data_IF_216742825158
#
_entry.id   IF_216742825158
#
_cell.length_a   1.000
_cell.length_b   1.000
_cell.length_c   1.000
_cell.angle_alpha   90.00
_cell.angle_beta   90.00
_cell.angle_gamma   90.00
#
_symmetry.space_group_name_H-M   'P 1'
#
loop_
_entity.id
_entity.type
_entity.pdbx_description
1 polymer ?
#
# COMPACT_ATOMS: atom_id res chain seq x y z
N UNK A 1 11.46 3.44 1.52
CA UNK A 1 10.84 4.34 1.84
C UNK A 1 10.21 3.82 3.42
N UNK A 2 10.44 4.81 4.81
CA UNK A 2 9.91 4.63 5.52
C UNK A 2 9.13 5.68 6.40
N UNK A 3 8.23 5.24 6.70
CA UNK A 3 6.70 5.96 7.11
C UNK A 3 6.79 5.91 8.79
N UNK A 4 6.20 7.10 9.23
CA UNK A 4 6.33 7.10 11.21
C UNK A 4 4.89 6.72 11.20
N UNK A 5 4.93 5.35 12.55
CA UNK A 5 3.66 4.70 12.85
C UNK A 5 3.09 5.78 13.87
N UNK A 6 3.15 7.07 14.05
CA UNK A 6 2.45 7.40 14.99
C UNK A 6 0.89 7.07 15.70
N UNK A 7 0.10 6.36 14.92
CA UNK A 7 -0.73 5.90 15.84
C UNK A 7 -0.26 3.98 15.41
N UNK A 8 0.19 3.41 16.34
CA UNK A 8 0.86 2.14 16.37
C UNK A 8 -0.23 0.64 15.34
N UNK A 9 -0.38 1.27 14.10
CA UNK A 9 -0.90 0.07 13.36
C UNK A 9 -0.36 -1.26 13.74
N UNK A 10 -1.00 -2.41 14.23
CA UNK A 10 -0.55 -3.48 14.29
C UNK A 10 -0.58 -4.40 12.13
N UNK A 11 0.14 -5.48 11.98
CA UNK A 11 0.24 -5.61 10.97
C UNK A 11 -1.37 -5.79 9.90
N UNK A 12 -1.89 -6.21 10.84
CA UNK A 12 -3.22 -7.19 10.85
C UNK A 12 -4.18 -6.10 10.65
N UNK A 13 -4.25 -4.92 11.74
CA UNK A 13 -4.62 -3.52 11.80
C UNK A 13 -4.75 -2.92 10.35
N UNK A 14 -3.65 -3.02 9.84
CA UNK A 14 -2.97 -2.41 8.39
C UNK A 14 -3.25 -2.81 7.36
N UNK A 15 -3.34 -4.19 6.86
CA UNK A 15 -4.03 -4.99 6.31
C UNK A 15 -5.45 -4.85 6.12
N UNK A 16 -6.23 -4.99 7.49
CA UNK A 16 -7.61 -5.28 7.34
C UNK A 16 -8.29 -3.51 6.31
N UNK A 17 -7.81 -3.00 7.71
CA UNK A 17 -7.55 -1.47 6.86
C UNK A 17 -6.92 -0.87 5.33
N UNK A 18 -5.95 -1.31 4.75
CA UNK A 18 -6.19 -1.61 3.33
C UNK A 18 -7.46 -2.12 2.70
N UNK A 19 -7.39 -3.28 3.11
CA UNK A 19 -8.78 -4.10 2.14
C UNK A 19 -10.11 -3.49 2.14
N UNK A 20 -9.94 -2.70 3.26
CA UNK A 20 -11.27 -1.96 3.47
C UNK A 20 -11.59 -0.79 2.84
N UNK A 21 -10.57 0.12 2.98
CA UNK A 21 -10.57 1.66 2.85
C UNK A 21 -9.71 1.96 1.57
N UNK A 22 -8.46 1.34 0.71
CA UNK A 22 -7.92 1.58 0.32
C UNK A 22 -8.10 1.41 -1.61
N UNK A 23 -8.47 0.26 -1.90
CA UNK A 23 -9.53 0.43 -3.33
C UNK A 23 -10.20 0.80 -3.64
N UNK A 24 -11.27 1.35 -2.86
CA UNK A 24 -12.13 2.97 -3.01
C UNK A 24 -11.29 4.10 -3.26
N UNK A 25 -10.21 4.06 -2.55
CA UNK A 25 -9.54 5.00 -2.28
C UNK A 25 -8.49 5.75 -3.54
N UNK A 26 -7.92 4.69 -3.71
CA UNK A 26 -6.80 4.85 -5.13
C UNK A 26 -7.81 4.96 -6.53
N UNK A 27 -9.28 4.15 -6.77
CA UNK A 27 -10.05 4.59 -7.92
C UNK A 27 -10.41 5.52 -8.30
N UNK A 28 -10.89 6.66 -6.98
CA UNK A 28 -11.25 7.94 -6.87
C UNK A 28 -9.99 8.53 -7.65
N UNK A 29 -8.97 8.80 -6.66
CA UNK A 29 -8.23 9.31 -7.14
C UNK A 29 -7.07 8.98 -8.49
N UNK A 30 -7.11 8.04 -9.34
CA UNK A 30 -6.59 7.57 -10.09
C UNK A 30 -7.76 7.79 -11.51
N UNK A 31 -8.69 8.32 -10.96
CA UNK A 31 -10.62 7.87 -11.93
C UNK A 31 -10.40 6.59 -12.55
N UNK A 32 -10.39 5.74 -11.60
CA UNK A 32 -10.12 4.02 -12.63
C UNK A 32 -10.72 3.63 -11.68
N UNK A 33 -10.65 2.13 -12.40
CA UNK A 33 -11.44 0.53 -11.68
C UNK A 33 -10.06 -0.44 -11.25
N UNK A 34 -9.30 -0.25 -10.85
CA UNK A 34 -7.95 -0.96 -10.77
C UNK A 34 -8.46 -1.93 -9.49
N UNK A 35 -8.19 -3.48 -9.95
CA UNK A 35 -8.25 -4.28 -8.96
C UNK A 35 -7.12 -4.43 -8.25
N UNK A 36 -7.43 -3.94 -6.69
CA UNK A 36 -6.59 -4.42 -5.94
C UNK A 36 -6.22 -5.74 -4.76
N UNK A 37 -5.23 -6.49 -4.37
CA UNK A 37 -5.32 -7.34 -3.98
C UNK A 37 -4.28 -7.60 -2.62
N UNK A 38 -4.67 -8.20 -1.73
CA UNK A 38 -3.52 -8.37 -0.58
C UNK A 38 -3.51 -9.10 0.15
N UNK A 39 -2.32 -9.35 0.82
CA UNK A 39 -1.72 -10.84 1.06
C UNK A 39 -0.98 -10.58 2.46
N UNK A 40 -1.12 -10.93 3.36
CA UNK A 40 -0.47 -10.38 4.65
C UNK A 40 -0.13 -11.76 5.26
N UNK A 41 1.42 -11.95 5.99
CA UNK A 41 2.18 -12.59 6.53
C UNK A 41 2.70 -11.92 7.72
N UNK A 42 3.03 -12.09 8.73
CA UNK A 42 3.19 -12.26 10.04
C UNK A 42 3.50 -10.28 9.81
N UNK A 43 4.75 -9.75 9.80
CA UNK A 43 4.76 -8.29 9.81
C UNK A 43 4.96 -7.82 8.54
N UNK A 44 4.51 -8.13 7.46
CA UNK A 44 4.67 -8.01 6.36
C UNK A 44 3.30 -8.24 5.32
N UNK A 45 2.94 -7.00 4.50
CA UNK A 45 1.84 -6.97 4.29
C UNK A 45 1.94 -6.46 2.43
N UNK A 46 1.75 -7.38 1.54
CA UNK A 46 1.42 -7.04 -0.01
C UNK A 46 0.60 -6.50 -0.31
N UNK A 47 0.63 -5.85 -1.59
CA UNK A 47 -0.46 -5.24 -2.12
C UNK A 47 0.42 -5.73 -3.91
N UNK A 48 -0.97 -5.74 -4.22
CA UNK A 48 -0.60 -6.46 -5.92
C UNK A 48 -2.05 -5.67 -6.51
N UNK A 49 -1.10 -5.53 -7.90
CA UNK A 49 -2.05 -4.90 -9.24
C UNK A 49 -2.24 -5.23 -9.86
N UNK A 50 -2.80 -6.56 -10.74
CA UNK A 50 -2.63 -7.64 -11.28
C UNK A 50 -2.79 -7.06 -13.14
N UNK A 51 -3.53 -5.72 -13.10
CA UNK A 51 -3.62 -5.24 -14.29
C UNK A 51 -2.25 -4.19 -14.42
N UNK A 52 -1.36 -3.81 -13.66
CA UNK A 52 0.07 -3.33 -13.90
C UNK A 52 1.23 -4.34 -13.96
N UNK A 53 0.88 -4.97 -12.78
CA UNK A 53 2.36 -5.79 -12.91
C UNK A 53 1.83 -7.24 -12.46
N UNK A 54 2.85 -8.46 -12.47
CA UNK A 54 2.21 -9.81 -11.77
C UNK A 54 3.11 -9.95 -10.94
N UNK A 55 2.95 -10.40 -10.32
CA UNK A 55 3.12 -10.09 -8.46
C UNK A 55 2.86 -9.14 -7.70
N UNK A 56 3.31 -8.22 -6.63
CA UNK A 56 3.69 -7.41 -5.36
C UNK A 56 3.69 -6.30 -6.46
N UNK A 57 2.76 -5.18 -6.36
CA UNK A 57 3.62 -3.43 -6.64
C UNK A 57 4.21 -3.44 -5.68
N UNK A 58 4.06 -3.61 -4.11
CA UNK A 58 4.51 -2.79 -3.12
C UNK A 58 4.49 -4.06 -2.07
N UNK A 59 5.48 -3.79 -1.25
CA UNK A 59 5.48 -4.50 0.29
C UNK A 59 5.51 -3.82 1.16
N UNK A 60 4.77 -3.65 2.28
CA UNK A 60 5.13 -2.75 3.57
C UNK A 60 5.49 -3.72 4.78
N UNK A 61 6.73 -4.09 5.33
CA UNK A 61 6.69 -3.99 6.70
C UNK A 61 6.56 -3.31 7.68
N UNK A 62 5.77 -3.68 8.97
CA UNK A 62 5.41 -2.67 9.74
C UNK A 62 6.43 -3.36 11.08
N UNK A 63 6.77 -2.30 11.70
CA UNK A 63 7.92 -2.28 13.01
C UNK A 63 7.06 -1.93 13.56
N UNK A 64 7.77 -1.70 15.06
CA UNK A 64 6.95 -1.05 16.35
C UNK A 64 6.20 0.43 15.88
N UNK A 65 7.43 0.82 15.68
CA UNK A 65 7.21 2.04 14.88
C UNK A 65 6.99 2.82 13.65
N UNK A 66 7.66 2.34 13.16
CA UNK A 66 7.83 2.52 11.36
C UNK A 66 7.47 1.68 10.36
N UNK A 67 6.98 2.09 9.25
CA UNK A 67 6.25 0.80 8.54
C UNK A 67 7.30 0.97 7.56
N UNK A 68 7.95 0.14 7.16
CA UNK A 68 9.16 0.25 5.50
C UNK A 68 7.96 -0.39 4.49
N UNK A 69 8.40 0.83 3.95
CA UNK A 69 7.72 0.59 2.12
C UNK A 69 8.73 0.18 1.18
N UNK A 70 8.39 -0.98 0.07
CA UNK A 70 9.29 -1.49 -1.06
C UNK A 70 8.16 -0.94 -2.26
N UNK A 71 8.83 -0.77 -2.95
CA UNK A 71 8.53 -0.55 -4.51
C UNK A 71 9.01 -2.00 -5.55
N UNK A 72 8.04 -2.57 -6.18
CA UNK A 72 8.45 -3.36 -7.14
C UNK A 72 8.12 -3.26 -8.10
N UNK A 73 7.51 -1.82 -8.73
CA UNK A 73 7.01 -1.67 -9.73
C UNK A 73 7.99 -1.32 -10.79
N UNK A 74 8.11 -1.07 -12.30
CA UNK A 74 9.00 -0.89 -13.01
C UNK A 74 8.78 0.44 -13.78
N UNK A 75 9.86 1.18 -14.11
CA UNK A 75 9.80 2.82 -14.23
C UNK A 75 9.10 2.12 -15.85
N UNK A 76 8.05 3.12 -15.87
CA UNK A 76 7.25 3.12 -17.32
C UNK A 76 6.01 2.13 -17.30
N UNK A 77 6.02 1.45 -16.45
CA UNK A 77 4.16 0.83 -15.96
C UNK A 77 3.25 1.87 -15.72
N UNK A 78 1.95 1.43 -15.68
CA UNK A 78 1.29 2.37 -15.04
C UNK A 78 1.11 3.21 -14.62
N UNK A 79 1.38 4.61 -14.73
CA UNK A 79 1.64 5.64 -13.53
C UNK A 79 1.70 5.13 -11.63
N UNK A 80 2.99 4.44 -11.95
CA UNK A 80 3.55 3.51 -10.69
C UNK A 80 3.80 4.99 -9.65
N UNK A 81 4.67 6.02 -10.28
CA UNK A 81 4.85 6.96 -9.56
C UNK A 81 3.77 7.71 -8.29
N UNK A 82 2.52 7.98 -9.40
CA UNK A 82 1.34 8.13 -8.66
C UNK A 82 0.69 7.52 -8.00
N UNK A 83 0.66 6.15 -8.13
CA UNK A 83 0.34 4.75 -7.20
C UNK A 83 0.73 4.92 -5.98
N UNK A 84 2.47 5.00 -6.14
CA UNK A 84 3.01 5.01 -4.66
C UNK A 84 2.82 6.20 -3.72
N UNK A 85 2.48 7.69 -4.88
CA UNK A 85 2.67 8.82 -3.73
C UNK A 85 0.92 8.37 -3.11
N UNK A 86 -0.37 7.91 -4.00
CA UNK A 86 -0.99 8.24 -3.43
C UNK A 86 -1.31 6.94 -2.09
N UNK A 87 -0.35 5.98 -2.30
CA UNK A 87 -0.29 5.11 -1.21
C UNK A 87 0.71 5.47 0.20
N UNK A 88 1.41 5.91 -0.20
CA UNK A 88 1.98 6.96 0.91
C UNK A 88 1.16 8.14 1.78
N UNK A 89 0.44 8.82 0.75
CA UNK A 89 -0.50 9.51 1.81
C UNK A 89 -1.59 8.57 2.54
N UNK A 90 -1.97 8.09 1.72
CA UNK A 90 -2.93 7.06 2.40
C UNK A 90 -2.54 6.44 3.77
N UNK A 91 -1.32 5.97 3.82
CA UNK A 91 -0.39 5.13 4.79
C UNK A 91 -0.15 6.03 6.30
N UNK A 92 0.23 7.43 5.41
CA UNK A 92 0.63 8.62 6.41
C UNK A 92 -0.53 9.34 7.18
N UNK A 93 -1.92 9.38 6.83
CA UNK A 93 -3.07 9.29 6.98
C UNK A 93 -3.99 8.94 8.27
N UNK A 94 -3.84 7.59 7.60
CA UNK A 94 -3.57 6.46 8.80
C UNK A 94 -2.94 6.22 9.83
N UNK A 95 -1.81 6.22 9.76
CA UNK A 95 -0.62 5.61 10.91
C UNK A 95 -0.30 6.86 11.30
N UNK A 96 -0.41 8.45 11.04
CA UNK A 96 -1.02 9.71 11.96
C UNK A 96 -0.88 10.86 11.55
#
# INVERSE_FOLDING_TARGET
MSINNVQPLSAQDLFDLLKAEFPPYINDQLRSNLAVEFAHVADIVNISFPEIIDGNAYTIIVGEDNLELTDHTIEGTYDTELLEQHLVEFLTLKAG
#
